data_IF_881256984883
#
_entry.id   IF_881256984883
#
_cell.length_a   1.000
_cell.length_b   1.000
_cell.length_c   1.000
_cell.angle_alpha   90.00
_cell.angle_beta   90.00
_cell.angle_gamma   90.00
#
_symmetry.space_group_name_H-M   'P 1'
#
loop_
_entity.id
_entity.type
_entity.pdbx_description
1 polymer ?
#
# COMPACT_ATOMS: atom_id res chain seq x y z
N UNK A 1 -34.12 4.57 33.50
CA UNK A 1 -34.47 3.84 32.39
C UNK A 1 -33.91 5.06 31.50
N UNK A 2 -34.23 6.21 31.61
CA UNK A 2 -33.43 7.30 30.59
C UNK A 2 -32.11 7.36 29.98
N UNK A 3 -31.16 6.19 31.07
CA UNK A 3 -29.76 6.12 30.75
C UNK A 3 -30.14 4.99 29.40
N UNK A 4 -30.76 3.95 30.19
CA UNK A 4 -30.76 2.71 28.89
C UNK A 4 -31.00 2.99 27.83
N UNK A 5 -32.58 3.96 27.28
CA UNK A 5 -32.80 4.71 26.49
C UNK A 5 -31.51 5.43 25.71
N UNK A 6 -30.80 6.21 25.83
CA UNK A 6 -29.29 7.22 25.65
C UNK A 6 -28.90 5.76 24.95
N UNK A 7 -28.31 4.42 25.79
CA UNK A 7 -27.85 3.82 25.11
C UNK A 7 -28.25 2.82 24.51
N UNK A 8 -29.21 2.83 24.16
CA UNK A 8 -30.27 2.05 23.48
C UNK A 8 -29.66 3.07 21.84
N UNK A 9 -29.86 4.16 21.69
CA UNK A 9 -29.98 5.26 20.80
C UNK A 9 -28.45 4.59 20.36
N UNK A 10 -27.48 4.60 21.19
CA UNK A 10 -25.79 4.58 20.06
C UNK A 10 -25.98 3.13 19.43
N UNK A 11 -26.75 2.22 19.51
CA UNK A 11 -26.96 0.89 18.77
C UNK A 11 -26.88 1.30 17.12
N UNK A 12 -28.11 2.73 16.68
CA UNK A 12 -28.53 2.54 15.66
C UNK A 12 -27.72 4.19 15.17
N UNK A 13 -26.74 4.95 15.92
CA UNK A 13 -25.15 5.90 15.65
C UNK A 13 -24.50 5.44 13.85
N UNK A 14 -24.21 5.88 13.70
CA UNK A 14 -23.65 5.86 12.31
C UNK A 14 -22.16 5.68 12.78
N UNK A 15 -21.44 6.35 13.58
CA UNK A 15 -20.22 6.34 14.04
C UNK A 15 -19.99 5.02 15.44
N UNK A 16 -19.36 4.69 15.06
CA UNK A 16 -18.70 3.31 16.15
C UNK A 16 -17.48 4.04 17.19
N UNK A 17 -17.22 4.97 16.82
CA UNK A 17 -15.81 5.74 17.36
C UNK A 17 -16.84 6.59 18.67
N UNK A 18 -17.25 7.07 18.10
CA UNK A 18 -18.67 8.25 18.85
C UNK A 18 -19.68 7.38 19.53
N UNK A 19 -19.85 6.58 19.52
CA UNK A 19 -20.74 5.80 20.37
C UNK A 19 -20.01 5.11 21.28
N UNK A 20 -18.91 4.75 21.05
CA UNK A 20 -17.98 3.92 22.14
C UNK A 20 -17.84 5.43 23.08
N UNK A 21 -17.17 6.28 22.52
CA UNK A 21 -16.82 7.53 23.11
C UNK A 21 -18.44 7.90 24.62
N UNK A 22 -19.34 8.15 23.78
CA UNK A 22 -20.97 8.24 24.58
C UNK A 22 -20.70 7.14 25.95
N UNK A 23 -20.73 5.48 24.90
CA UNK A 23 -20.85 4.95 26.15
C UNK A 23 -20.25 4.50 27.14
N UNK A 24 -18.39 5.51 27.49
CA UNK A 24 -18.11 5.36 28.51
C UNK A 24 -18.21 6.58 29.34
N UNK A 25 -18.94 7.67 28.57
CA UNK A 25 -19.79 8.59 29.74
C UNK A 25 -20.70 8.10 30.13
N UNK A 26 -21.77 7.80 29.59
CA UNK A 26 -22.93 6.91 30.17
C UNK A 26 -22.25 6.04 31.60
N UNK A 27 -21.49 5.03 30.93
CA UNK A 27 -21.11 3.77 32.33
C UNK A 27 -20.47 4.31 33.26
N UNK A 28 -20.02 5.91 33.08
CA UNK A 28 -19.67 6.79 34.57
C UNK A 28 -21.11 7.20 34.70
N UNK A 29 -21.69 7.82 33.92
CA UNK A 29 -22.68 8.25 34.92
C UNK A 29 -23.88 6.88 35.83
N UNK A 30 -24.13 5.90 35.29
CA UNK A 30 -24.57 4.60 35.54
C UNK A 30 -24.26 4.43 37.20
N UNK A 31 -22.65 4.59 37.27
CA UNK A 31 -21.89 3.80 38.63
C UNK A 31 -21.88 5.51 39.40
N UNK A 32 -22.35 6.66 39.14
CA UNK A 32 -22.77 7.49 39.94
C UNK A 32 -24.20 7.72 40.69
N UNK A 33 -24.66 7.19 39.51
CA UNK A 33 -26.32 7.02 40.19
C UNK A 33 -26.39 6.33 41.38
N UNK A 34 -25.92 5.19 41.83
CA UNK A 34 -25.62 4.40 42.80
C UNK A 34 -26.78 3.18 42.46
N UNK A 35 -27.30 2.59 44.16
CA UNK A 35 -28.02 1.70 44.09
C UNK A 35 -29.45 1.61 43.77
N UNK A 36 -30.90 1.29 42.94
CA UNK A 36 -31.81 1.66 43.16
C UNK A 36 -32.52 -0.02 43.43
N UNK A 37 -34.02 0.09 43.92
CA UNK A 37 -34.94 -0.68 44.25
C UNK A 37 -35.06 -1.89 44.12
N UNK A 38 -34.23 -3.02 44.63
CA UNK A 38 -34.37 -4.60 44.18
C UNK A 38 -34.61 -5.01 43.54
N UNK A 39 -36.36 -4.56 43.39
CA UNK A 39 -37.58 -5.37 42.31
C UNK A 39 -37.46 -4.77 41.09
N UNK A 40 -36.65 -3.88 40.67
CA UNK A 40 -36.13 -2.46 39.63
C UNK A 40 -34.85 -3.01 39.17
N UNK A 41 -34.26 -3.63 39.73
CA UNK A 41 -32.60 -3.43 40.02
C UNK A 41 -32.40 -4.69 38.63
N UNK A 42 -32.82 -5.99 38.69
CA UNK A 42 -32.67 -6.91 37.76
C UNK A 42 -32.85 -6.18 35.98
N UNK A 43 -34.00 -6.27 36.33
CA UNK A 43 -34.43 -5.73 34.68
C UNK A 43 -33.78 -4.25 34.20
N UNK A 44 -33.46 -3.28 34.99
CA UNK A 44 -32.61 -2.07 34.43
C UNK A 44 -31.38 -2.88 33.90
N UNK A 45 -30.64 -3.03 34.70
CA UNK A 45 -29.39 -3.89 34.68
C UNK A 45 -29.23 -4.42 33.51
N UNK A 46 -30.31 -5.81 33.04
CA UNK A 46 -29.64 -6.57 32.03
C UNK A 46 -30.12 -5.84 30.76
N UNK A 47 -31.21 -5.05 30.52
CA UNK A 47 -31.10 -3.83 29.57
C UNK A 47 -29.94 -3.15 29.36
N UNK A 48 -29.19 -2.44 30.50
CA UNK A 48 -28.62 -1.52 30.15
C UNK A 48 -27.14 -2.50 29.93
N UNK A 49 -26.89 -4.04 30.10
CA UNK A 49 -25.79 -4.95 29.87
C UNK A 49 -25.72 -5.31 28.56
N UNK A 50 -27.18 -5.10 28.29
CA UNK A 50 -27.52 -6.07 26.84
C UNK A 50 -26.78 -5.04 25.82
N UNK A 51 -27.57 -3.68 25.57
CA UNK A 51 -27.06 -2.38 25.16
C UNK A 51 -26.02 -2.31 24.82
N UNK A 52 -24.96 -2.44 26.23
CA UNK A 52 -23.37 -2.14 26.14
C UNK A 52 -22.98 -3.14 25.59
N UNK A 53 -22.94 -4.56 25.89
CA UNK A 53 -22.78 -5.72 24.84
C UNK A 53 -22.43 -5.35 23.72
N UNK A 54 -23.99 -5.56 23.04
CA UNK A 54 -24.03 -4.93 21.92
C UNK A 54 -22.88 -3.68 20.89
N UNK A 55 -22.95 -2.90 21.51
CA UNK A 55 -21.90 -1.57 21.16
C UNK A 55 -20.46 -1.65 21.23
N UNK A 56 -20.50 -2.97 22.55
CA UNK A 56 -18.90 -3.59 21.91
C UNK A 56 -18.69 -4.76 21.63
N UNK A 57 -19.54 -5.31 21.23
CA UNK A 57 -19.47 -6.27 19.94
C UNK A 57 -19.24 -5.44 18.71
N UNK A 58 -19.84 -4.48 18.49
CA UNK A 58 -19.73 -4.10 17.03
C UNK A 58 -18.70 -3.16 17.01
N UNK A 59 -17.58 -2.12 18.49
CA UNK A 59 -16.50 -1.70 18.29
C UNK A 59 -15.57 -3.11 17.83
N UNK A 60 -15.69 -4.42 18.42
CA UNK A 60 -14.75 -5.28 18.03
C UNK A 60 -14.91 -5.68 16.66
N UNK A 61 -15.66 -6.02 16.10
CA UNK A 61 -15.92 -6.55 14.63
C UNK A 61 -15.45 -5.17 14.14
N UNK A 62 -15.86 -3.82 14.10
CA UNK A 62 -15.05 -2.73 13.35
C UNK A 62 -13.46 -2.95 13.35
N UNK A 63 -13.25 -2.92 14.58
CA UNK A 63 -11.55 -3.13 14.53
C UNK A 63 -10.81 -4.23 14.28
N UNK A 64 -11.41 -5.54 14.13
CA UNK A 64 -11.50 -6.81 13.27
C UNK A 64 -11.72 -6.37 11.72
N UNK A 65 -12.64 -6.18 11.28
CA UNK A 65 -12.65 -5.91 9.94
C UNK A 65 -11.61 -4.78 9.68
N UNK A 66 -11.08 -3.98 10.25
CA UNK A 66 -10.10 -2.86 9.80
C UNK A 66 -8.83 -3.73 10.06
N UNK A 67 -8.38 -4.19 10.80
CA UNK A 67 -7.12 -4.71 11.17
C UNK A 67 -7.33 -5.69 9.33
N UNK A 68 -8.13 -7.16 9.06
CA UNK A 68 -8.42 -7.39 8.28
C UNK A 68 -7.96 -7.07 6.83
N UNK A 69 -8.33 -5.80 6.99
CA UNK A 69 -8.23 -5.23 5.31
C UNK A 69 -7.06 -4.32 4.98
N UNK A 70 -6.27 -4.04 6.52
CA UNK A 70 -4.99 -3.57 6.45
C UNK A 70 -3.98 -4.69 6.00
N UNK A 71 -3.43 -5.95 6.36
CA UNK A 71 -3.90 -7.12 5.83
C UNK A 71 -3.80 -7.78 4.71
N UNK A 72 -4.50 -7.70 4.13
CA UNK A 72 -4.51 -7.83 2.97
C UNK A 72 -4.33 -6.39 2.31
N UNK A 73 -4.40 -5.55 1.87
CA UNK A 73 -3.37 -4.53 1.68
C UNK A 73 -2.52 -4.54 1.51
N UNK A 74 -1.77 -5.04 2.61
CA UNK A 74 -0.14 -5.49 2.75
C UNK A 74 -0.08 -7.03 1.77
N UNK A 75 -0.41 -7.60 1.80
CA UNK A 75 -0.25 -8.78 1.13
C UNK A 75 -0.43 -8.24 -0.13
N UNK A 76 -1.49 -7.37 -0.73
CA UNK A 76 -1.03 -7.21 -2.10
C UNK A 76 -0.09 -6.22 -2.44
N UNK A 77 0.52 -5.74 -1.74
CA UNK A 77 1.41 -4.83 -1.61
C UNK A 77 2.95 -5.57 -1.70
N UNK A 78 3.00 -6.72 -0.91
CA UNK A 78 4.32 -7.49 -0.78
C UNK A 78 4.30 -8.42 -1.88
N UNK A 79 3.23 -8.94 -3.07
CA UNK A 79 3.01 -9.44 -3.90
C UNK A 79 3.39 -8.41 -5.33
N UNK A 80 3.24 -7.46 -5.15
CA UNK A 80 3.65 -6.52 -6.00
C UNK A 80 5.38 -5.85 -6.01
N UNK A 81 5.40 -6.26 -4.89
CA UNK A 81 7.39 -6.12 -4.33
C UNK A 81 7.92 -7.45 -5.17
N UNK A 82 7.82 -8.81 -4.67
CA UNK A 82 7.87 -10.01 -4.92
C UNK A 82 7.54 -9.83 -6.77
N UNK A 83 6.77 -9.29 -7.18
CA UNK A 83 6.66 -9.45 -9.19
C UNK A 83 7.59 -8.59 -9.23
N UNK A 84 8.04 -7.37 -9.05
CA UNK A 84 9.01 -6.57 -9.30
C UNK A 84 10.48 -6.60 -8.94
N UNK A 85 10.89 -7.55 -8.22
CA UNK A 85 11.86 -7.75 -7.80
C UNK A 85 12.25 -8.96 -8.48
N UNK A 86 11.31 -10.23 -8.95
CA UNK A 86 11.37 -11.17 -9.85
C UNK A 86 11.47 -10.82 -11.08
N UNK A 87 10.97 -9.38 -12.03
CA UNK A 87 11.15 -9.05 -13.04
C UNK A 87 12.30 -8.29 -13.61
N UNK A 88 12.54 -7.91 -12.81
CA UNK A 88 14.20 -6.84 -12.59
C UNK A 88 15.29 -7.89 -12.10
N UNK A 89 14.94 -8.98 -11.65
CA UNK A 89 15.92 -10.10 -10.93
C UNK A 89 17.09 -10.67 -12.10
N UNK A 90 17.14 -10.27 -13.97
CA UNK A 90 17.73 -10.51 -14.96
C UNK A 90 17.94 -9.72 -15.60
N UNK A 91 18.94 -8.99 -16.13
CA UNK A 91 19.15 -7.62 -16.83
C UNK A 91 18.87 -7.85 -18.17
N UNK A 92 18.19 -7.56 -19.23
CA UNK A 92 17.56 -8.31 -20.34
C UNK A 92 18.21 -7.51 -21.47
N UNK A 93 18.95 -8.31 -22.49
CA UNK A 93 20.12 -8.12 -23.81
C UNK A 93 19.04 -7.50 -24.80
N UNK A 94 17.93 -7.34 -24.63
CA UNK A 94 17.11 -6.70 -25.75
C UNK A 94 16.31 -5.40 -25.41
N UNK A 95 16.16 -4.47 -26.09
CA UNK A 95 16.01 -3.26 -26.18
C UNK A 95 14.08 -3.28 -25.60
N UNK A 96 13.60 -4.66 -26.34
CA UNK A 96 12.23 -4.18 -26.31
C UNK A 96 11.91 -4.90 -25.04
N UNK A 97 12.72 -5.93 -24.55
CA UNK A 97 12.76 -5.94 -23.40
C UNK A 97 12.25 -5.19 -22.15
N UNK A 98 13.49 -4.20 -22.08
CA UNK A 98 13.71 -3.17 -21.31
C UNK A 98 12.56 -2.69 -21.53
N UNK A 99 12.06 -2.07 -22.21
CA UNK A 99 10.63 -1.32 -22.64
C UNK A 99 9.08 -2.20 -21.99
N UNK A 100 9.29 -3.34 -22.00
CA UNK A 100 8.26 -4.34 -21.63
C UNK A 100 8.27 -4.14 -19.87
N UNK A 101 9.31 -4.77 -19.73
CA UNK A 101 9.39 -4.40 -17.96
C UNK A 101 9.39 -2.98 -17.70
N UNK A 102 9.86 -1.97 -18.02
CA UNK A 102 9.46 -0.67 -18.08
C UNK A 102 8.02 -0.51 -17.78
N UNK A 103 7.15 -0.77 -18.73
CA UNK A 103 5.59 -0.60 -19.10
C UNK A 103 4.88 -1.50 -17.57
N UNK A 104 5.54 -2.52 -17.50
CA UNK A 104 5.34 -3.47 -16.48
C UNK A 104 4.99 -2.75 -15.12
N UNK A 105 6.67 -2.64 -14.75
CA UNK A 105 6.57 -1.73 -13.72
C UNK A 105 5.71 -0.30 -13.13
N UNK A 106 5.70 0.33 -14.27
CA UNK A 106 4.98 1.78 -14.07
C UNK A 106 3.15 1.42 -13.99
N UNK A 107 3.19 0.40 -14.65
CA UNK A 107 1.63 -0.31 -14.43
C UNK A 107 1.14 -1.05 -13.06
N UNK A 108 2.43 -1.27 -12.76
CA UNK A 108 2.43 -2.07 -11.20
C UNK A 108 2.31 -0.68 -9.91
N UNK A 109 2.99 0.33 -10.50
CA UNK A 109 3.18 1.24 -9.69
C UNK A 109 1.66 2.00 -9.69
N UNK A 110 0.74 2.13 -10.96
CA UNK A 110 -0.48 2.31 -11.01
C UNK A 110 -1.65 1.49 -10.25
N UNK A 111 -1.58 0.21 -9.55
CA UNK A 111 -1.98 -0.61 -9.52
C UNK A 111 -1.71 -0.41 -7.51
N UNK A 112 -0.45 -0.29 -7.29
CA UNK A 112 0.35 0.22 -5.94
C UNK A 112 -0.85 1.10 -5.38
N UNK A 113 -0.98 2.18 -5.98
CA UNK A 113 -1.49 3.61 -5.61
C UNK A 113 -3.49 3.17 -5.63
N UNK A 114 -3.84 2.60 -6.09
CA UNK A 114 -5.03 2.03 -5.57
C UNK A 114 -5.38 1.23 -4.79
N UNK A 115 -4.34 0.40 -4.15
CA UNK A 115 -4.42 -0.35 -2.84
C UNK A 115 -4.41 0.70 -1.64
N UNK A 116 -5.45 0.37 -0.78
CA UNK A 116 -5.27 0.94 0.26
C UNK A 116 -4.75 0.94 0.99
N UNK A 117 -4.50 1.45 2.48
CA UNK A 117 -3.23 1.48 3.91
C UNK A 117 -3.38 0.41 4.42
N UNK A 118 -2.13 0.29 4.25
CA UNK A 118 -1.38 -1.16 5.60
C UNK A 118 -1.10 -0.37 6.92
N UNK A 119 -0.56 -1.74 7.24
CA UNK A 119 -0.34 -1.32 9.09
C UNK A 119 0.98 -0.28 8.81
N UNK A 120 0.72 0.84 9.93
CA UNK A 120 1.75 2.36 10.25
C UNK A 120 3.22 1.74 10.39
N UNK A 121 3.07 0.57 11.07
CA UNK A 121 4.34 0.25 11.49
C UNK A 121 4.93 -0.75 10.30
N UNK A 122 4.82 -1.12 8.78
CA UNK A 122 4.84 -1.59 8.30
C UNK A 122 5.53 -0.52 6.82
N UNK A 123 4.40 0.53 6.74
CA UNK A 123 3.80 1.00 5.32
C UNK A 123 5.30 1.54 5.01
N UNK A 124 6.09 1.72 5.48
CA UNK A 124 7.64 2.87 5.45
C UNK A 124 8.47 1.93 4.77
N UNK A 125 8.40 0.73 5.06
CA UNK A 125 9.45 -0.30 5.14
C UNK A 125 8.82 -1.10 3.86
N UNK A 126 7.78 -1.15 3.17
CA UNK A 126 6.89 -1.60 2.21
C UNK A 126 7.21 -0.58 1.19
N UNK A 127 7.03 0.46 1.05
CA UNK A 127 6.77 1.36 0.12
C UNK A 127 8.80 1.57 -0.45
N UNK A 128 9.67 1.59 0.85
CA UNK A 128 11.15 1.79 0.46
C UNK A 128 11.03 0.39 -0.63
N UNK A 129 10.82 -0.80 -0.38
CA UNK A 129 11.32 -2.26 -0.84
C UNK A 129 10.52 -1.91 -2.48
N UNK A 130 9.48 -1.97 -2.69
CA UNK A 130 8.96 -1.11 -4.07
C UNK A 130 9.50 -0.42 -4.75
N UNK A 131 9.78 0.85 -3.81
CA UNK A 131 10.57 2.10 -4.89
C UNK A 131 12.24 1.65 -5.11
N UNK A 132 12.93 1.25 -4.05
CA UNK A 132 14.25 1.02 -4.37
C UNK A 132 14.05 -0.28 -5.47
N UNK A 133 13.33 -1.22 -5.49
CA UNK A 133 13.60 -1.84 -6.77
C UNK A 133 13.31 -1.29 -8.13
N UNK A 134 12.42 -0.20 -8.29
CA UNK A 134 11.90 0.02 -9.55
C UNK A 134 12.85 1.36 -9.72
N UNK A 135 13.79 2.05 -8.68
CA UNK A 135 14.92 3.12 -9.08
C UNK A 135 15.97 2.31 -9.45
N UNK A 136 16.05 1.01 -9.09
CA UNK A 136 17.46 0.01 -9.46
C UNK A 136 17.41 -0.09 -10.52
N UNK A 137 16.44 -0.46 -11.17
CA UNK A 137 15.86 -1.15 -12.26
C UNK A 137 16.21 0.66 -13.35
N UNK A 138 15.27 1.17 -13.07
CA UNK A 138 15.41 2.20 -14.15
C UNK A 138 16.49 3.08 -14.36
N UNK A 139 17.78 2.87 -13.36
CA UNK A 139 18.87 3.63 -12.91
C UNK A 139 19.91 2.42 -13.46
N UNK A 140 19.85 1.15 -13.74
CA UNK A 140 20.54 0.42 -14.70
C UNK A 140 20.07 0.27 -16.58
N UNK A 141 18.89 0.76 -16.50
CA UNK A 141 18.25 0.68 -17.89
C UNK A 141 18.55 2.07 -18.52
N UNK A 142 18.61 3.14 -17.70
CA UNK A 142 19.72 4.72 -18.06
C UNK A 142 21.34 3.86 -18.47
N UNK A 143 21.67 3.67 -17.49
CA UNK A 143 23.06 2.92 -17.94
C UNK A 143 23.57 2.02 -19.27
N UNK A 144 22.57 1.37 -19.33
CA UNK A 144 22.75 0.32 -20.05
C UNK A 144 22.95 1.04 -21.58
N UNK A 145 21.33 1.84 -21.59
CA UNK A 145 21.49 2.48 -22.93
C UNK A 145 22.34 3.82 -23.55
N UNK A 146 23.00 4.65 -22.16
CA UNK A 146 24.29 5.57 -22.29
C UNK A 146 25.40 4.96 -23.01
N UNK A 147 25.74 3.73 -22.41
CA UNK A 147 26.59 2.66 -23.01
C UNK A 147 26.40 2.50 -24.26
N UNK A 148 25.39 1.99 -25.02
CA UNK A 148 24.85 1.78 -26.06
C UNK A 148 24.87 2.80 -26.88
N UNK A 149 25.00 3.42 -26.42
CA UNK A 149 25.08 5.06 -27.41
C UNK A 149 26.08 5.30 -27.95
N UNK A 150 26.81 5.58 -26.53
CA UNK A 150 28.39 5.44 -26.43
C UNK A 150 29.64 4.26 -27.34
N UNK A 151 29.02 3.19 -27.41
CA UNK A 151 29.39 2.44 -28.08
C UNK A 151 29.04 2.30 -29.40
N UNK A 152 28.08 2.74 -30.16
CA UNK A 152 27.17 2.91 -31.65
C UNK A 152 27.93 4.65 -31.81
N UNK A 153 28.03 5.11 -31.10
CA UNK A 153 29.27 6.73 -31.56
C UNK A 153 30.47 6.19 -32.03
N UNK A 154 31.24 5.10 -31.10
CA UNK A 154 32.74 5.06 -31.39
C UNK A 154 32.61 3.85 -32.72
N UNK A 155 31.57 3.39 -33.03
CA UNK A 155 31.38 2.44 -33.59
C UNK A 155 31.34 3.28 -35.50
N UNK A 156 30.55 4.15 -34.96
CA UNK A 156 30.41 5.26 -36.13
C UNK A 156 31.41 5.98 -36.53
N UNK A 157 32.29 6.54 -35.76
CA UNK A 157 33.98 7.20 -35.74
C UNK A 157 34.66 6.15 -36.67
N UNK A 158 34.92 4.83 -36.36
CA UNK A 158 35.73 3.95 -36.61
C UNK A 158 35.43 3.94 -38.07
N UNK A 159 34.08 3.43 -38.37
CA UNK A 159 33.79 2.73 -40.02
C UNK A 159 34.24 4.33 -40.77
N UNK A 160 33.81 5.90 -40.02
CA UNK A 160 34.20 6.68 -41.07
C UNK A 160 35.36 6.74 -41.41
N UNK A 161 36.79 6.40 -40.16
CA UNK A 161 37.86 6.48 -40.50
C UNK A 161 38.32 5.52 -41.12
N UNK A 162 37.63 4.33 -41.46
CA UNK A 162 38.20 3.47 -42.53
C UNK A 162 37.36 3.70 -44.10
N UNK A 163 36.73 4.60 -44.37
CA UNK A 163 35.83 4.64 -45.69
C UNK A 163 36.85 6.31 -45.68
N UNK A 164 37.48 7.04 -44.76
CA UNK A 164 38.97 7.90 -45.27
C UNK A 164 39.96 7.21 -46.05
N UNK A 165 40.45 5.87 -44.93
CA UNK A 165 41.28 5.11 -45.45
C UNK A 165 41.31 4.27 -46.75
N UNK A 166 40.41 4.14 -47.09
CA UNK A 166 39.78 3.63 -48.45
C UNK A 166 39.68 4.64 -49.28
N UNK A 167 39.42 5.53 -49.04
CA UNK A 167 39.12 6.64 -50.27
C UNK A 167 40.81 7.53 -50.57
N UNK A 168 41.48 7.32 -49.93
CA UNK A 168 43.07 8.14 -49.97
C UNK A 168 43.84 6.84 -50.60
N UNK A 169 43.33 5.38 -50.16
CA UNK A 169 44.15 4.45 -51.55
C UNK A 169 43.61 4.50 -52.63
N UNK A 170 42.24 4.71 -52.68
CA UNK A 170 41.32 4.70 -54.20
C UNK A 170 42.31 5.66 -55.16
N UNK A 171 42.75 6.96 -54.60
CA UNK A 171 43.37 8.27 -55.41
C UNK A 171 44.43 8.21 -55.11
N UNK A 172 45.47 7.30 -54.87
CA UNK A 172 46.61 6.68 -55.04
C UNK A 172 46.72 5.40 -56.19
N UNK A 173 45.90 5.13 -56.42
CA UNK A 173 46.16 4.09 -57.57
C UNK A 173 45.40 5.05 -58.88
N UNK A 174 45.10 6.40 -58.90
CA UNK A 174 45.17 6.79 -59.84
C UNK A 174 46.22 8.11 -60.36
#
# INVERSE_FOLDING_TARGET
>A
IELCEKVEELLVDASVIDSFKKLQQYREQWRAIGPVPSDKNEEIWVRFCNATEQIDQRRREFYDQRKEELDKNLLAKTALCEKAEELTAVQPEKINVWNEISNELNDMLKVWKTIGPVPKDVNEAIWERFKSTLDKFFETKKEHFEKLKDEQANNYNLKVDLCMQAEAIAKRDD
#
